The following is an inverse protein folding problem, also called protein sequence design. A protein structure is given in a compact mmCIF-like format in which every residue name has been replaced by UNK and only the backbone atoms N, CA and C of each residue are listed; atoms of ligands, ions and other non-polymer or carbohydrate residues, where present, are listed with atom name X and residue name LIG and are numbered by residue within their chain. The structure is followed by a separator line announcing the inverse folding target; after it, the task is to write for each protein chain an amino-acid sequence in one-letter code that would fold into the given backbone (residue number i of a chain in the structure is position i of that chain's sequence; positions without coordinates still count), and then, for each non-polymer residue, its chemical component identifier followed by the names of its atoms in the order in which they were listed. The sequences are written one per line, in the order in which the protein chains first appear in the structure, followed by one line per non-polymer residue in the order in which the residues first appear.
data_IF_434398518202
#
_entry.id   IF_434398518202
#
_cell.length_a   1.000
_cell.length_b   1.000
_cell.length_c   1.000
_cell.angle_alpha   90.00
_cell.angle_beta   90.00
_cell.angle_gamma   90.00
#
_symmetry.space_group_name_H-M   'P 1'
#
loop_
_entity.id
_entity.type
_entity.pdbx_description
1 polymer ?
#
# COMPACT_ATOMS: atom_id res chain seq x y z
N UNK A 1 33.24 -20.45 -13.35
CA UNK A 1 33.26 -19.36 -11.81
C UNK A 1 33.62 -18.14 -12.25
N UNK A 2 33.59 -17.78 -13.66
CA UNK A 2 33.87 -16.20 -14.11
C UNK A 2 32.49 -15.22 -13.45
N UNK A 3 31.32 -15.71 -13.78
CA UNK A 3 30.21 -14.61 -13.38
C UNK A 3 29.70 -14.39 -12.41
N UNK A 4 30.15 -15.23 -11.25
CA UNK A 4 29.61 -14.82 -9.50
C UNK A 4 30.28 -13.46 -9.58
N UNK A 5 31.65 -13.15 -9.21
CA UNK A 5 32.42 -12.03 -9.18
C UNK A 5 31.73 -10.73 -9.72
N UNK A 6 31.14 -10.57 -11.36
CA UNK A 6 30.52 -9.63 -11.37
C UNK A 6 29.71 -9.19 -11.37
N UNK A 7 28.52 -9.90 -10.44
CA UNK A 7 27.59 -9.75 -9.82
C UNK A 7 27.31 -9.42 -8.13
N UNK A 8 28.92 -9.73 -7.43
CA UNK A 8 29.08 -9.42 -6.16
C UNK A 8 29.67 -7.92 -6.48
N UNK A 9 30.23 -7.70 -7.26
CA UNK A 9 30.91 -6.51 -7.07
C UNK A 9 29.92 -5.35 -7.22
N UNK A 10 28.87 -5.52 -8.17
CA UNK A 10 27.27 -4.35 -8.47
C UNK A 10 27.16 -4.26 -7.01
N UNK A 11 26.70 -5.32 -6.01
CA UNK A 11 26.15 -5.01 -4.87
C UNK A 11 26.81 -4.15 -3.73
N UNK A 12 28.07 -4.37 -3.62
CA UNK A 12 29.32 -3.84 -2.46
C UNK A 12 28.79 -2.34 -2.69
N UNK A 13 28.02 -1.39 -3.72
CA UNK A 13 28.00 -0.31 -3.39
C UNK A 13 26.44 0.15 -3.62
N UNK A 14 25.48 -0.34 -3.27
CA UNK A 14 24.30 -0.02 -2.95
C UNK A 14 23.93 1.10 -2.28
N UNK A 15 23.39 1.82 -2.20
CA UNK A 15 23.22 3.04 -1.07
C UNK A 15 22.44 2.66 0.06
N UNK A 16 22.24 3.28 1.56
CA UNK A 16 22.05 2.82 2.79
C UNK A 16 20.60 2.28 2.81
N UNK A 17 20.05 1.33 3.28
CA UNK A 17 18.76 0.91 3.39
C UNK A 17 17.90 1.70 4.06
N UNK A 18 16.46 2.14 3.00
CA UNK A 18 15.69 2.84 3.28
C UNK A 18 14.44 2.23 3.30
N UNK A 19 13.92 2.54 4.70
CA UNK A 19 12.61 1.95 5.09
C UNK A 19 11.26 2.46 3.88
N UNK A 20 10.26 1.69 3.73
CA UNK A 20 9.28 1.69 2.70
C UNK A 20 8.39 3.20 4.09
N UNK A 21 6.96 3.36 3.34
CA UNK A 21 6.18 3.98 3.81
C UNK A 21 5.26 3.46 4.06
N UNK A 22 4.17 3.30 4.79
CA UNK A 22 2.79 2.60 4.14
C UNK A 22 1.82 3.84 5.05
N UNK A 23 0.73 3.34 4.57
CA UNK A 23 -0.60 3.90 4.70
C UNK A 23 -0.94 4.14 6.52
N UNK A 24 -1.12 5.41 6.50
CA UNK A 24 -1.79 6.17 7.90
C UNK A 24 -2.94 5.72 7.83
N UNK A 25 -3.76 5.08 8.70
CA UNK A 25 -5.11 4.73 8.61
C UNK A 25 -5.34 6.40 9.43
N UNK A 26 -4.73 5.95 10.88
CA UNK A 26 -5.20 7.48 11.33
C UNK A 26 -5.17 8.69 10.99
N UNK A 27 -4.06 8.97 10.02
CA UNK A 27 -4.31 10.13 8.87
C UNK A 27 -5.73 9.91 8.10
N UNK A 28 -5.58 9.19 7.51
CA UNK A 28 -7.14 8.91 6.76
C UNK A 28 -8.44 8.86 7.21
N UNK A 29 -8.58 8.59 8.49
CA UNK A 29 -9.46 9.13 9.66
C UNK A 29 -9.98 10.11 10.32
N UNK A 30 -8.67 10.96 10.27
CA UNK A 30 -8.74 12.26 10.90
C UNK A 30 -8.87 13.34 9.87
N UNK A 31 -8.99 12.41 8.34
CA UNK A 31 -8.91 13.53 7.36
C UNK A 31 -10.59 13.37 6.42
N UNK A 32 -11.30 12.49 7.28
CA UNK A 32 -12.76 11.55 7.01
C UNK A 32 -12.27 11.06 5.64
N UNK A 33 -11.62 10.78 5.05
CA UNK A 33 -11.15 9.87 4.03
C UNK A 33 -11.29 8.21 3.68
N UNK A 34 -11.23 7.63 5.58
CA UNK A 34 -11.05 6.48 5.81
C UNK A 34 -11.99 5.86 4.78
N UNK A 35 -13.05 5.83 4.56
CA UNK A 35 -14.22 4.80 3.66
C UNK A 35 -14.39 4.96 2.43
N UNK A 36 -14.08 6.09 2.11
CA UNK A 36 -13.24 6.29 0.55
C UNK A 36 -12.26 5.50 0.02
N UNK A 37 -11.16 5.44 1.13
CA UNK A 37 -10.20 4.61 0.91
C UNK A 37 -10.61 3.06 0.67
N UNK A 38 -11.11 2.71 1.85
CA UNK A 38 -11.82 1.39 1.79
C UNK A 38 -12.28 0.88 0.50
N UNK A 39 -12.89 1.92 0.18
CA UNK A 39 -13.73 1.02 -1.14
C UNK A 39 -12.98 1.51 -2.49
N UNK A 40 -11.74 1.55 -2.46
CA UNK A 40 -10.94 2.62 -3.54
C UNK A 40 -9.64 1.44 -3.50
N UNK A 41 -9.40 0.74 -2.51
CA UNK A 41 -8.09 0.42 -2.11
C UNK A 41 -8.34 -1.41 -1.36
N UNK A 42 -8.43 -1.93 -2.41
CA UNK A 42 -8.89 -3.74 -1.64
C UNK A 42 -7.90 -4.39 -1.81
N UNK A 43 -8.16 -6.12 -1.48
CA UNK A 43 -7.83 -7.44 -2.07
C UNK A 43 -6.03 -6.70 -1.28
N UNK A 44 -5.07 -7.61 -2.99
CA UNK A 44 -3.70 -7.55 -2.40
C UNK A 44 -2.98 -6.03 -2.66
N UNK A 45 -4.14 -5.04 -2.93
CA UNK A 45 -3.03 -3.97 -3.16
C UNK A 45 -3.20 -3.09 -1.78
N UNK A 46 -4.48 -3.40 -0.76
CA UNK A 46 -4.83 -3.25 0.29
C UNK A 46 -3.16 -3.89 1.45
N UNK A 47 -2.99 -5.10 1.13
CA UNK A 47 -2.13 -6.01 1.64
C UNK A 47 -1.32 -4.65 1.42
N UNK A 48 -0.55 -5.15 0.65
CA UNK A 48 0.80 -4.28 -0.08
C UNK A 48 0.75 -2.85 0.22
N UNK A 49 -0.40 -1.92 0.58
CA UNK A 49 0.29 -0.66 1.33
C UNK A 49 -0.12 -0.58 2.75
N UNK A 50 -0.74 -1.47 3.60
CA UNK A 50 -1.38 -1.19 4.90
C UNK A 50 -0.15 -1.64 5.24
N UNK A 51 0.32 -3.11 4.87
CA UNK A 51 1.46 -3.72 5.78
C UNK A 51 2.75 -3.58 6.53
N UNK A 52 2.82 -3.54 7.60
CA UNK A 52 4.08 -2.92 8.58
C UNK A 52 5.31 -3.69 7.71
N UNK A 53 6.23 -3.64 7.48
CA UNK A 53 7.08 -3.75 6.97
C UNK A 53 8.78 -3.83 7.81
N UNK A 54 9.82 -4.80 7.97
CA UNK A 54 10.50 -5.26 8.74
C UNK A 54 11.95 -5.58 7.41
N UNK A 55 13.13 -4.84 7.69
CA UNK A 55 13.90 -5.53 6.53
C UNK A 55 15.42 -5.27 7.53
N UNK A 56 15.72 -6.50 6.99
CA UNK A 56 16.87 -7.37 7.51
C UNK A 56 18.14 -7.18 6.27
N UNK A 57 19.66 -6.68 6.55
CA UNK A 57 20.06 -6.05 5.59
C UNK A 57 21.12 -7.21 4.99
N UNK A 58 21.15 -8.50 5.44
CA UNK A 58 21.82 -9.63 5.15
C UNK A 58 20.78 -10.62 4.07
N UNK A 59 19.52 -10.82 4.12
CA UNK A 59 18.85 -11.09 3.50
C UNK A 59 18.43 -10.48 2.29
N UNK A 60 18.71 -9.12 1.83
CA UNK A 60 18.49 -8.18 0.97
C UNK A 60 19.96 -8.95 -0.19
N UNK A 61 20.85 -9.17 0.40
CA UNK A 61 22.05 -9.35 -0.27
C UNK A 61 22.21 -10.12 -0.81
N UNK A 62 21.68 -11.48 0.39
CA UNK A 62 22.19 -12.88 -0.16
C UNK A 62 20.57 -13.18 -2.00
N UNK A 63 19.00 -12.56 -1.31
CA UNK A 63 17.91 -12.81 -2.31
C UNK A 63 18.92 -11.77 -3.69
N UNK A 64 18.79 -10.50 -3.31
CA UNK A 64 19.28 -9.70 -4.65
C UNK A 64 20.78 -10.52 -5.22
N UNK A 65 21.34 -10.76 -4.83
CA UNK A 65 22.55 -11.55 -5.60
C UNK A 65 22.00 -12.41 -6.33
N UNK A 66 21.17 -13.62 -6.17
CA UNK A 66 20.75 -14.82 -6.72
C UNK A 66 19.24 -14.87 -7.15
N UNK A 67 18.56 -13.47 -7.31
CA UNK A 67 16.94 -13.37 -7.62
C UNK A 67 16.89 -13.67 -9.18
N UNK A 68 16.37 -13.92 -9.80
CA UNK A 68 15.88 -13.69 -11.19
C UNK A 68 13.97 -14.08 -11.13
N UNK A 69 13.87 -13.27 -12.07
CA UNK A 69 12.18 -13.04 -12.39
C UNK A 69 12.00 -12.92 -13.75
N UNK A 70 11.06 -13.81 -14.27
CA UNK A 70 10.72 -14.09 -15.87
C UNK A 70 9.53 -13.22 -15.65
N UNK A 71 9.32 -12.23 -16.58
CA UNK A 71 8.64 -11.25 -16.13
C UNK A 71 7.07 -11.40 -16.76
N UNK A 72 7.23 -12.46 -18.22
CA UNK A 72 6.62 -13.03 -19.14
C UNK A 72 5.67 -14.60 -18.13
N UNK A 73 6.27 -14.97 -17.11
CA UNK A 73 5.62 -16.34 -16.91
C UNK A 73 4.16 -16.16 -16.08
N UNK A 74 3.68 -17.56 -17.05
CA UNK A 74 2.19 -17.57 -15.95
C UNK A 74 1.91 -16.89 -14.68
N UNK A 75 1.19 -16.72 -14.39
CA UNK A 75 0.81 -16.46 -12.50
C UNK A 75 1.06 -17.77 -11.65
N UNK A 76 1.03 -19.34 -12.32
CA UNK A 76 1.46 -20.21 -11.74
C UNK A 76 2.32 -21.13 -12.48
N UNK A 77 3.42 -20.53 -13.05
CA UNK A 77 4.78 -21.49 -13.33
C UNK A 77 5.51 -21.29 -12.35
N UNK A 78 6.30 -22.41 -11.77
CA UNK A 78 6.95 -22.60 -10.62
C UNK A 78 8.43 -22.30 -10.95
N UNK A 79 8.63 -21.98 -12.16
CA UNK A 79 9.90 -21.31 -12.49
C UNK A 79 9.82 -19.53 -12.50
N UNK A 80 8.73 -18.92 -12.11
CA UNK A 80 8.54 -17.62 -12.27
C UNK A 80 9.43 -16.71 -11.86
N UNK A 81 9.83 -17.53 -10.24
CA UNK A 81 10.78 -16.76 -9.32
C UNK A 81 11.83 -17.71 -9.25
N UNK A 82 12.96 -17.04 -8.90
CA UNK A 82 14.41 -18.36 -8.63
C UNK A 82 14.69 -17.05 -7.59
N UNK A 83 15.29 -17.88 -6.18
CA UNK A 83 16.24 -17.02 -5.71
C UNK A 83 17.31 -17.77 -4.50
N UNK A 84 17.96 -17.38 -4.03
CA UNK A 84 18.60 -18.04 -2.52
C UNK A 84 17.89 -17.72 -1.15
N UNK A 85 17.85 -18.39 -0.36
CA UNK A 85 17.32 -18.09 0.97
C UNK A 85 18.43 -19.21 1.65
N UNK A 86 18.86 -18.67 2.70
CA UNK A 86 20.00 -19.61 3.40
C UNK A 86 20.81 -20.56 3.23
N UNK A 87 21.25 -19.94 2.17
CA UNK A 87 21.98 -20.89 1.59
C UNK A 87 21.27 -22.08 0.39
N UNK A 88 20.30 -22.16 0.39
CA UNK A 88 19.64 -23.23 -0.32
C UNK A 88 18.64 -22.36 -1.33
N UNK A 89 18.60 -22.91 -2.83
CA UNK A 89 18.11 -22.26 -3.92
C UNK A 89 16.57 -22.60 -4.19
N UNK A 90 15.94 -21.72 -4.45
CA UNK A 90 14.40 -21.87 -4.48
C UNK A 90 13.55 -21.33 -5.84
N UNK A 91 12.34 -22.13 -6.31
CA UNK A 91 12.16 -21.62 -7.34
C UNK A 91 10.45 -21.74 -7.22
N UNK A 92 9.70 -20.39 -7.28
CA UNK A 92 8.33 -20.44 -6.99
C UNK A 92 7.71 -19.89 -8.36
N UNK A 93 6.48 -19.79 -7.76
CA UNK A 93 5.53 -19.33 -8.63
C UNK A 93 5.73 -17.86 -8.76
N UNK A 94 4.57 -16.97 -9.32
CA UNK A 94 4.21 -15.58 -9.21
C UNK A 94 2.98 -15.59 -8.08
N UNK A 95 2.33 -16.44 -8.40
CA UNK A 95 1.04 -16.60 -7.07
C UNK A 95 1.21 -17.16 -5.73
N UNK A 96 2.46 -18.30 -6.00
CA UNK A 96 3.01 -18.34 -4.36
C UNK A 96 3.57 -17.19 -3.63
N UNK A 97 4.85 -16.74 -4.55
CA UNK A 97 5.33 -15.38 -4.01
C UNK A 97 3.82 -14.59 -3.45
N UNK A 98 2.71 -14.12 -3.84
CA UNK A 98 2.25 -13.15 -3.29
C UNK A 98 1.46 -14.00 -2.33
N UNK A 99 1.30 -15.32 -2.03
CA UNK A 99 0.78 -15.83 -0.83
C UNK A 99 1.74 -16.36 0.52
N UNK A 100 2.79 -16.05 0.19
CA UNK A 100 3.82 -16.24 0.87
C UNK A 100 4.30 -15.07 1.31
N UNK A 101 4.32 -14.00 0.85
CA UNK A 101 4.77 -12.59 1.30
C UNK A 101 3.32 -11.92 1.79
N UNK A 102 2.41 -12.99 2.15
CA UNK A 102 0.83 -12.52 2.72
C UNK A 102 -0.12 -11.25 2.35
N UNK A 103 0.45 -11.61 0.94
CA UNK A 103 -0.51 -10.33 0.01
C UNK A 103 -2.27 -10.84 0.15
N UNK A 104 -2.35 -12.27 -0.10
CA UNK A 104 -3.74 -12.73 -0.15
C UNK A 104 -3.49 -14.39 0.75
N UNK A 105 -4.65 -14.84 0.76
CA UNK A 105 -3.96 -16.82 1.00
C UNK A 105 -4.14 -17.92 0.07
N UNK A 106 -2.87 -18.57 0.45
CA UNK A 106 -3.07 -19.89 -0.85
C UNK A 106 -4.23 -20.09 -1.25
N UNK A 107 -5.49 -20.48 -1.10
CA UNK A 107 -6.46 -20.55 -1.64
C UNK A 107 -7.19 -19.92 -2.56
N UNK A 108 -7.19 -18.80 -2.10
CA UNK A 108 -7.35 -17.55 -2.80
C UNK A 108 -6.14 -17.14 -4.07
N UNK A 109 -5.56 -17.46 -4.38
CA UNK A 109 -4.55 -17.30 -5.29
C UNK A 109 -5.05 -17.58 -6.60
N UNK A 110 -6.19 -18.26 -6.63
CA UNK A 110 -6.85 -18.25 -8.24
C UNK A 110 -7.55 -17.16 -8.94
N UNK A 111 -8.27 -16.26 -8.03
CA UNK A 111 -9.08 -15.03 -7.78
C UNK A 111 -8.43 -14.23 -8.67
N UNK A 112 -9.51 -13.67 -9.52
CA UNK A 112 -8.86 -12.68 -10.79
C UNK A 112 -8.37 -11.63 -10.04
N UNK A 113 -8.62 -11.12 -9.06
CA UNK A 113 -7.85 -10.17 -7.76
C UNK A 113 -6.78 -10.00 -7.50
N UNK A 114 -6.34 -11.22 -7.52
CA UNK A 114 -5.01 -11.91 -6.71
C UNK A 114 -3.84 -12.00 -7.87
N UNK A 115 -4.17 -12.30 -8.62
CA UNK A 115 -2.96 -12.82 -10.20
C UNK A 115 -3.46 -13.23 -11.37
N UNK A 116 -4.76 -12.52 -11.71
CA UNK A 116 -5.50 -12.55 -12.83
C UNK A 116 -5.16 -10.87 -13.59
N UNK A 117 -4.86 -10.04 -12.49
CA UNK A 117 -5.38 -8.31 -12.71
C UNK A 117 -3.93 -7.85 -13.96
N UNK A 118 -4.43 -6.72 -14.09
CA UNK A 118 -3.36 -6.10 -15.21
C UNK A 118 -1.90 -5.43 -14.96
N UNK A 119 -1.05 -6.46 -15.71
CA UNK A 119 0.73 -6.23 -15.76
C UNK A 119 1.18 -4.80 -16.77
N UNK A 120 0.05 -4.07 -17.60
CA UNK A 120 0.37 -3.26 -18.42
C UNK A 120 -0.02 -2.12 -18.76
N UNK A 121 -0.18 -1.09 -18.59
CA UNK A 121 -1.06 -0.01 -19.88
C UNK A 121 -0.63 0.06 -20.66
N UNK A 122 -1.42 -0.37 -21.95
CA UNK A 122 -0.97 0.24 -23.41
C UNK A 122 -1.03 1.44 -23.61
N UNK A 123 -0.04 1.90 -24.39
CA UNK A 123 0.35 3.47 -24.66
C UNK A 123 -1.00 4.08 -25.36
N UNK A 124 -1.68 3.59 -26.05
CA UNK A 124 -2.96 4.55 -26.36
C UNK A 124 -3.80 4.80 -25.41
N UNK A 125 -3.86 4.03 -24.61
CA UNK A 125 -5.07 3.95 -23.10
C UNK A 125 -4.29 5.36 -22.48
N UNK A 126 -3.14 5.22 -22.30
CA UNK A 126 -2.49 6.23 -21.61
C UNK A 126 -3.06 7.44 -20.69
N UNK A 127 -3.52 7.97 -22.01
CA UNK A 127 -3.65 9.34 -22.12
C UNK A 127 -5.42 9.71 -21.49
N UNK A 128 -5.92 8.75 -21.92
CA UNK A 128 -7.51 8.50 -21.53
C UNK A 128 -7.29 8.01 -20.14
N UNK A 129 -6.57 7.14 -19.80
CA UNK A 129 -6.32 6.47 -18.27
C UNK A 129 -6.09 7.87 -17.29
N UNK A 130 -5.00 8.99 -17.90
CA UNK A 130 -4.87 10.10 -16.65
C UNK A 130 -6.01 11.36 -17.24
N UNK A 131 -6.51 11.51 -18.17
CA UNK A 131 -7.66 12.34 -18.30
C UNK A 131 -8.76 11.98 -17.58
N UNK A 132 -8.86 11.02 -16.44
CA UNK A 132 -10.06 10.44 -16.10
C UNK A 132 -9.81 11.39 -14.64
N UNK A 133 -8.43 11.30 -13.99
CA UNK A 133 -7.92 11.34 -13.01
C UNK A 133 -6.76 12.54 -12.16
N UNK A 134 -6.26 13.06 -13.28
CA UNK A 134 -5.60 13.95 -13.70
C UNK A 134 -6.01 15.10 -14.41
N UNK A 135 -5.03 16.23 -14.61
CA UNK A 135 -5.34 18.01 -15.37
C UNK A 135 -4.03 17.75 -16.75
N UNK A 136 -4.58 18.56 -17.38
CA UNK A 136 -3.34 18.89 -18.61
C UNK A 136 -2.92 17.56 -19.42
N UNK A 137 -1.83 17.05 -20.18
CA UNK A 137 -1.45 16.51 -20.95
C UNK A 137 -0.71 15.37 -19.96
N UNK A 138 -0.67 13.94 -20.43
CA UNK A 138 0.33 13.10 -19.72
C UNK A 138 1.52 12.67 -20.71
N UNK A 139 2.29 13.52 -19.67
CA UNK A 139 4.07 12.90 -19.91
C UNK A 139 4.98 12.37 -18.93
N UNK A 140 5.37 11.53 -19.67
CA UNK A 140 6.13 9.84 -18.60
C UNK A 140 6.98 10.93 -17.42
N UNK A 141 7.67 11.86 -18.21
CA UNK A 141 8.94 12.85 -17.20
C UNK A 141 8.58 14.13 -16.59
N UNK A 142 7.29 14.54 -16.62
CA UNK A 142 6.67 15.75 -16.64
C UNK A 142 5.80 15.69 -15.60
N UNK A 143 4.80 15.04 -16.09
CA UNK A 143 3.57 15.39 -14.99
C UNK A 143 3.63 15.20 -13.80
N UNK A 144 3.10 15.44 -12.74
CA UNK A 144 3.01 15.91 -11.68
C UNK A 144 2.05 15.48 -10.78
N UNK A 145 2.52 14.80 -9.74
CA UNK A 145 1.08 14.63 -8.61
C UNK A 145 0.59 15.66 -8.27
N UNK A 146 0.77 16.31 -8.10
CA UNK A 146 -0.10 18.08 -8.06
C UNK A 146 -1.04 18.37 -9.05
N UNK A 147 -0.86 17.80 -10.22
CA UNK A 147 -1.95 17.51 -11.33
C UNK A 147 -2.51 16.40 -11.13
N UNK A 148 -2.55 15.79 -10.37
CA UNK A 148 -3.86 14.61 -10.02
C UNK A 148 -5.22 15.67 -9.06
N UNK A 149 -6.14 15.58 -9.39
CA UNK A 149 -7.52 16.70 -8.89
C UNK A 149 -7.81 16.46 -7.69
N UNK A 150 -8.34 15.13 -6.87
CA UNK A 150 -8.30 14.76 -6.23
C UNK A 150 -7.16 14.08 -5.04
N UNK A 151 -7.11 14.73 -3.86
CA UNK A 151 -6.49 14.62 -2.85
C UNK A 151 -6.24 13.50 -2.29
N UNK A 152 -7.01 12.68 -1.99
CA UNK A 152 -6.76 10.73 -1.55
C UNK A 152 -6.14 10.72 -2.99
N UNK A 153 -6.09 10.69 -4.17
CA UNK A 153 -5.69 10.15 -5.10
C UNK A 153 -3.73 10.86 -4.86
N UNK A 154 -3.48 11.61 -4.44
CA UNK A 154 -2.32 12.90 -3.95
C UNK A 154 -1.54 11.63 -2.89
N UNK A 155 -2.38 11.40 -1.72
CA UNK A 155 -2.08 10.59 -1.02
C UNK A 155 -1.87 9.25 -1.19
N UNK A 156 -2.67 8.82 -2.03
CA UNK A 156 -2.25 7.28 -2.54
C UNK A 156 -0.91 7.20 -3.39
N UNK A 157 -1.04 8.15 -4.42
CA UNK A 157 0.20 8.18 -4.64
C UNK A 157 1.34 8.54 -4.10
N UNK A 158 1.58 8.96 -3.06
CA UNK A 158 2.17 9.39 -2.55
C UNK A 158 2.85 8.10 -1.69
N UNK A 159 2.12 7.50 -0.82
CA UNK A 159 2.14 6.16 -0.66
C UNK A 159 2.99 5.27 -1.88
N UNK A 160 2.53 5.02 -2.71
CA UNK A 160 3.01 3.73 -3.73
C UNK A 160 4.31 4.43 -4.04
N UNK A 161 4.49 5.58 -4.36
CA UNK A 161 6.25 6.03 -4.17
C UNK A 161 7.27 5.35 -3.30
N UNK A 162 6.11 5.64 -2.40
CA UNK A 162 7.40 4.89 -0.86
C UNK A 162 7.48 3.47 -0.79
N UNK A 163 6.40 2.73 -1.15
CA UNK A 163 6.03 1.47 -0.45
C UNK A 163 6.11 0.30 -1.79
N UNK A 164 4.90 0.55 -3.16
CA UNK A 164 5.61 -0.54 -4.35
C UNK A 164 6.01 0.01 -5.23
N UNK A 165 6.42 1.55 -5.07
CA UNK A 165 7.07 1.49 -7.06
C UNK A 165 8.88 1.73 -5.85
N UNK A 166 8.52 2.09 -4.65
CA UNK A 166 10.27 2.69 -4.36
C UNK A 166 10.56 3.86 -4.68
N UNK A 167 10.10 5.07 -5.11
CA UNK A 167 11.42 5.30 -5.89
C UNK A 167 11.93 6.92 -5.03
N UNK A 168 11.81 6.52 -3.67
CA UNK A 168 11.93 7.80 -2.93
C UNK A 168 11.50 8.93 -3.05
N UNK A 169 11.64 10.28 -2.78
CA UNK A 169 11.20 11.56 -3.21
C UNK A 169 11.49 11.80 -4.40
N UNK A 170 11.13 11.67 -5.57
CA UNK A 170 11.16 11.68 -6.80
C UNK A 170 10.19 12.53 -7.61
N UNK A 171 10.24 14.09 -6.73
CA UNK A 171 9.91 15.27 -7.54
C UNK A 171 8.92 14.97 -8.03
N UNK A 172 7.45 14.15 -7.05
CA UNK A 172 6.02 14.59 -7.00
C UNK A 172 5.84 13.99 -8.92
N UNK A 173 6.72 13.07 -9.74
CA UNK A 173 6.41 12.89 -10.95
C UNK A 173 5.44 11.73 -10.83
N UNK A 174 4.26 11.47 -11.63
CA UNK A 174 3.37 10.34 -11.87
C UNK A 174 3.97 9.91 -13.14
N UNK A 175 4.57 8.58 -12.76
CA UNK A 175 4.89 7.77 -14.13
C UNK A 175 4.51 6.39 -13.91
N UNK A 176 4.79 5.88 -15.44
CA UNK A 176 3.62 4.53 -15.89
C UNK A 176 3.01 3.83 -14.87
N UNK A 177 4.08 3.25 -14.38
CA UNK A 177 3.32 2.56 -13.37
C UNK A 177 2.73 3.71 -11.75
N UNK A 178 2.57 4.64 -11.78
CA UNK A 178 1.98 5.02 -10.92
C UNK A 178 0.51 5.31 -11.72
N UNK A 179 0.64 5.48 -12.99
CA UNK A 179 -0.66 6.03 -13.56
C UNK A 179 -1.58 4.54 -13.48
N UNK A 180 -0.71 3.70 -13.93
CA UNK A 180 -1.22 2.62 -14.33
C UNK A 180 -2.01 2.01 -12.94
N UNK A 181 -1.46 1.96 -11.54
CA UNK A 181 -2.08 1.40 -10.42
C UNK A 181 -3.37 2.74 -10.37
N UNK A 182 -2.56 3.93 -10.49
CA UNK A 182 -4.12 4.74 -10.52
C UNK A 182 -5.44 4.72 -11.39
N UNK A 183 -5.44 3.91 -12.16
CA UNK A 183 -5.91 3.74 -13.40
C UNK A 183 -6.75 2.59 -12.34
N UNK A 184 -6.16 1.51 -12.49
CA UNK A 184 -6.85 0.11 -11.85
C UNK A 184 -7.64 0.85 -10.73
N UNK A 185 -7.33 1.56 -10.15
CA UNK A 185 -7.78 1.87 -8.46
C UNK A 185 -9.13 3.05 -8.94
N UNK A 186 -9.19 3.62 -10.04
CA UNK A 186 -10.29 4.17 -10.17
C UNK A 186 -11.39 3.76 -11.25
N UNK A 187 -10.50 2.71 -11.97
CA UNK A 187 -11.67 1.84 -12.73
C UNK A 187 -12.05 0.45 -11.75
N UNK A 188 -11.57 0.34 -10.97
CA UNK A 188 -11.75 -1.07 -10.02
C UNK A 188 -11.63 -2.49 -10.86
N UNK A 189 -10.38 -2.25 -11.56
CA UNK A 189 -9.71 -2.85 -12.40
C UNK A 189 -8.83 -3.65 -11.40
N UNK A 190 -8.72 -5.49 -11.61
CA UNK A 190 -7.97 -6.19 -10.77
C UNK A 190 -6.49 -5.51 -11.23
N UNK A 191 -5.33 -5.82 -10.46
CA UNK A 191 -4.20 -5.50 -10.58
C UNK A 191 -3.02 -6.43 -10.00
N UNK A 192 -2.42 -7.05 -10.76
CA UNK A 192 -1.43 -8.23 -10.25
C UNK A 192 -0.62 -7.45 -9.48
N UNK A 193 -0.78 -7.39 -8.35
CA UNK A 193 0.38 -6.68 -7.49
C UNK A 193 1.41 -7.56 -7.25
N UNK A 194 1.73 -9.03 -7.08
CA UNK A 194 2.59 -10.18 -6.92
C UNK A 194 3.48 -9.50 -8.12
N UNK A 195 3.51 -9.84 -9.44
CA UNK A 195 3.69 -8.56 -10.66
C UNK A 195 4.51 -7.84 -10.89
N UNK A 196 3.59 -7.03 -10.05
CA UNK A 196 4.06 -5.44 -9.80
C UNK A 196 5.57 -5.20 -9.08
N UNK A 197 5.35 -6.10 -7.75
CA UNK A 197 6.46 -5.85 -6.63
C UNK A 197 7.75 -6.93 -7.40
N UNK A 198 7.51 -8.23 -7.70
CA UNK A 198 8.60 -8.30 -8.43
C UNK A 198 9.58 -8.08 -10.04
N UNK A 199 8.37 -7.51 -10.66
CA UNK A 199 8.72 -6.34 -11.22
C UNK A 199 10.17 -5.41 -10.89
N UNK A 200 9.29 -4.52 -9.87
CA UNK A 200 10.08 -3.41 -9.07
C UNK A 200 11.11 -4.10 -8.66
N UNK A 201 11.74 -4.65 -8.15
CA UNK A 201 12.63 -5.71 -7.48
C UNK A 201 13.33 -5.85 -7.98
N UNK A 202 13.22 -6.49 -9.53
CA UNK A 202 14.00 -6.77 -10.50
C UNK A 202 14.69 -5.28 -11.19
N UNK A 203 13.76 -4.41 -11.38
CA UNK A 203 14.13 -2.52 -12.06
C UNK A 203 15.65 -2.21 -10.94
N UNK A 204 15.41 -2.54 -9.62
CA UNK A 204 15.89 -2.23 -8.44
C UNK A 204 17.33 -2.91 -8.45
N UNK A 205 17.21 -4.49 -8.83
CA UNK A 205 18.54 -5.44 -9.16
C UNK A 205 19.16 -4.54 -10.12
N UNK A 206 18.87 -4.20 -11.38
CA UNK A 206 19.31 -3.38 -12.73
C UNK A 206 19.78 -2.56 -12.32
N UNK A 207 19.19 -1.46 -11.16
CA UNK A 207 19.44 -0.32 -11.40
C UNK A 207 20.63 -0.07 -10.49
N UNK A 208 21.59 1.37 -11.33
CA UNK A 208 22.37 1.90 -11.20
C UNK A 208 23.43 2.19 -9.87
N UNK A 209 24.43 1.99 -8.86
CA UNK A 209 24.74 2.41 -8.11
C UNK A 209 24.84 4.38 -7.95
N UNK A 210 24.36 4.75 -6.87
CA UNK A 210 23.52 4.30 -5.55
C UNK A 210 22.54 3.95 -5.38
N UNK A 211 21.80 3.46 -6.19
CA UNK A 211 20.00 2.61 -5.94
C UNK A 211 20.04 2.26 -4.51
N UNK A 212 19.08 3.18 -3.55
CA UNK A 212 19.15 2.22 -2.20
C UNK A 212 18.33 1.03 -2.28
N UNK A 213 18.20 0.09 -1.48
CA UNK A 213 17.89 -1.03 -1.40
C UNK A 213 16.30 -0.59 -0.85
N UNK A 214 14.86 -0.98 -1.25
CA UNK A 214 13.76 -0.55 -0.24
C UNK A 214 12.88 -1.82 -0.51
N UNK A 215 13.06 -2.98 -0.92
CA UNK A 215 12.10 -3.96 -1.11
C UNK A 215 12.68 -5.06 0.43
N UNK A 216 13.26 -4.38 0.97
CA UNK A 216 13.51 -5.55 1.93
C UNK A 216 13.01 -6.10 3.44
N UNK A 217 11.66 -5.50 3.46
CA UNK A 217 10.26 -5.38 3.92
C UNK A 217 9.62 -6.66 3.69
N UNK A 218 9.44 -7.12 2.08
CA UNK A 218 9.04 -8.20 1.41
C UNK A 218 9.79 -9.75 1.57
N UNK A 219 11.33 -8.54 0.89
CA UNK A 219 12.43 -10.27 1.36
C UNK A 219 12.37 -11.03 2.56
N UNK A 220 11.96 -9.86 3.89
CA UNK A 220 12.06 -10.52 4.98
C UNK A 220 10.73 -11.56 5.44
N UNK A 221 9.61 -11.51 4.35
CA UNK A 221 8.15 -11.87 4.72
C UNK A 221 8.75 -13.11 4.30
N UNK A 222 9.21 -13.65 3.16
CA UNK A 222 9.68 -14.33 2.47
C UNK A 222 10.96 -15.42 2.91
N UNK A 223 12.03 -14.62 3.59
CA UNK A 223 13.27 -15.67 4.20
C UNK A 223 12.09 -15.94 5.78
N UNK A 224 11.57 -15.29 5.83
CA UNK A 224 10.39 -15.52 7.12
C UNK A 224 9.67 -17.07 6.57
N UNK A 225 9.49 -16.98 6.01
CA UNK A 225 8.39 -18.54 5.35
C UNK A 225 9.79 -19.82 5.36
N UNK A 226 10.62 -19.36 4.79
CA UNK A 226 11.22 -20.55 4.57
C UNK A 226 12.34 -20.85 5.35
N UNK A 227 12.88 -20.07 6.38
CA UNK A 227 13.90 -19.96 7.19
C UNK A 227 12.80 -20.54 9.07
N UNK A 228 13.11 -21.74 8.84
CA UNK A 228 12.65 -22.35 10.35
C UNK A 228 12.85 -21.30 12.15
N UNK A 229 14.05 -20.43 11.34
CA UNK A 229 14.74 -20.69 13.09
C UNK A 229 15.41 -19.41 12.48
N UNK A 230 15.11 -17.88 12.60
CA UNK A 230 15.59 -16.63 12.45
C UNK A 230 16.71 -16.47 13.51
N UNK A 231 17.69 -16.28 13.19
CA UNK A 231 19.28 -15.74 14.34
C UNK A 231 18.65 -14.13 14.84
N UNK A 232 18.56 -14.39 15.91
CA UNK A 232 17.81 -12.95 17.15
C UNK A 232 19.01 -11.77 16.94
N UNK A 233 20.06 -12.03 15.92
CA UNK A 233 20.69 -10.86 15.10
C UNK A 233 19.98 -10.21 14.36
N UNK A 234 19.19 -10.79 13.64
CA UNK A 234 18.36 -10.50 12.62
C UNK A 234 16.91 -10.36 13.08
N UNK A 235 16.31 -9.93 14.08
CA UNK A 235 15.20 -9.65 14.34
C UNK A 235 15.64 -7.94 14.99
N UNK A 236 16.67 -7.69 14.88
CA UNK A 236 16.96 -6.02 14.61
C UNK A 236 17.30 -5.32 13.49
N UNK A 237 15.79 -5.13 13.28
CA UNK A 237 15.97 -4.13 11.99
C UNK A 237 14.77 -2.93 12.08
N UNK A 238 15.05 -1.81 11.34
CA UNK A 238 14.24 -0.91 11.66
C UNK A 238 12.46 -1.61 10.97
N UNK A 239 11.29 -0.90 11.36
CA UNK A 239 10.48 -1.29 10.69
C UNK A 239 10.04 0.19 9.96
N UNK A 240 8.92 0.05 8.81
CA UNK A 240 8.57 0.60 8.02
C UNK A 240 7.83 1.72 9.11
N UNK A 241 8.22 3.00 8.16
CA UNK A 241 7.78 4.43 8.66
C UNK A 241 5.62 4.30 7.95
N UNK A 242 4.98 5.25 8.22
CA UNK A 242 4.03 6.16 7.90
C UNK A 242 4.10 6.76 7.09
N UNK A 243 3.30 7.15 6.12
CA UNK A 243 2.58 8.75 5.52
C UNK A 243 1.63 9.46 6.28
N UNK A 244 1.76 10.17 7.44
CA UNK A 244 1.39 11.10 8.34
C UNK A 244 1.21 12.35 7.87
N UNK A 245 0.38 12.86 8.65
CA UNK A 245 -0.07 14.42 8.46
C UNK A 245 1.18 15.27 8.82
N UNK A 246 1.84 14.68 9.00
CA UNK A 246 3.31 15.70 9.17
C UNK A 246 4.06 15.55 7.78
N UNK A 247 3.77 14.36 7.36
CA UNK A 247 4.63 14.32 5.28
C UNK A 247 3.60 15.08 4.35
N UNK A 248 2.19 14.87 4.90
CA UNK A 248 1.02 15.28 3.86
C UNK A 248 1.33 17.00 3.78
N UNK A 249 1.40 17.34 4.83
CA UNK A 249 1.57 18.69 5.05
C UNK A 249 2.94 20.00 4.08
N UNK A 250 3.84 18.77 4.88
CA UNK A 250 4.82 19.07 4.43
C UNK A 250 5.05 18.79 2.98
N UNK A 251 4.19 18.63 2.20
CA UNK A 251 3.94 18.09 0.64
C UNK A 251 3.28 18.64 -0.35
N UNK A 252 2.21 19.44 0.67
CA UNK A 252 0.75 20.08 0.16
C UNK A 252 0.20 19.21 -0.53
N UNK A 253 -0.11 17.77 -0.09
CA UNK A 253 -0.97 17.18 -0.23
C UNK A 253 -2.46 17.34 0.23
N UNK A 254 -2.34 17.94 1.65
CA UNK A 254 -3.68 18.49 2.09
C UNK A 254 -3.73 20.68 2.41
N UNK A 255 -4.42 20.82 1.37
CA UNK A 255 -4.43 22.46 1.64
C UNK A 255 -5.19 22.96 3.18
N UNK A 256 -4.94 23.88 3.45
CA UNK A 256 -5.44 24.44 4.83
C UNK A 256 -7.14 24.26 4.88
N UNK A 257 -7.56 24.57 3.96
CA UNK A 257 -8.90 24.84 3.38
C UNK A 257 -9.94 23.76 3.34
N UNK A 258 -8.82 22.41 3.30
CA UNK A 258 -9.72 20.95 3.42
C UNK A 258 -9.54 20.49 4.55
N UNK A 259 -8.14 20.93 5.74
CA UNK A 259 -8.77 20.86 6.87
C UNK A 259 -9.77 21.00 7.75
N UNK A 260 -10.50 22.47 7.16
CA UNK A 260 -11.41 23.54 8.03
C UNK A 260 -12.69 22.48 8.06
N UNK A 261 -13.07 21.16 6.76
CA UNK A 261 -14.05 20.77 5.99
C UNK A 261 -14.24 19.70 7.37
N UNK A 262 -13.38 18.63 7.89
CA UNK A 262 -13.31 17.74 9.20
C UNK A 262 -13.54 18.17 10.43
N UNK A 263 -13.51 19.06 10.42
CA UNK A 263 -13.87 19.81 12.03
C UNK A 263 -15.58 20.36 12.32
N UNK A 264 -16.20 20.67 10.93
CA UNK A 264 -17.56 21.00 10.86
C UNK A 264 -18.59 20.05 11.10
N UNK A 265 -18.34 18.60 11.96
CA UNK A 265 -19.65 17.55 12.03
C UNK A 265 -19.30 17.92 13.48
N UNK A 266 -19.51 18.62 14.78
CA UNK A 266 -20.06 18.64 16.27
C UNK A 266 -20.17 20.19 16.69
N UNK A 267 -20.97 20.79 16.29
CA UNK A 267 -21.45 22.10 16.79
C UNK A 267 -22.98 22.68 16.45
N UNK A 268 -23.49 21.25 16.13
CA UNK A 268 -25.50 21.73 16.49
C UNK A 268 -25.90 21.34 17.42
N UNK A 269 -25.52 21.17 18.76
CA UNK A 269 -26.62 20.89 19.52
C UNK A 269 -26.61 21.57 21.04
N UNK A 270 -26.39 23.00 21.10
CA UNK A 270 -26.58 23.80 22.39
C UNK A 270 -27.17 25.29 21.59
N UNK A 271 -28.16 25.95 21.80
CA UNK A 271 -28.57 26.23 23.10
C UNK A 271 -30.34 26.52 22.91
N UNK A 272 -30.99 25.53 23.75
CA UNK A 272 -32.73 26.43 23.81
C UNK A 272 -32.49 26.77 25.40
N UNK A 273 -32.62 27.70 25.91
CA UNK A 273 -32.75 28.71 27.26
C UNK A 273 -34.51 28.39 27.68
N UNK A 274 -34.71 27.69 28.98
CA UNK A 274 -35.92 27.52 29.30
C UNK A 274 -36.71 28.93 30.03
N UNK A 275 -37.67 29.34 29.72
CA UNK A 275 -38.81 30.19 30.30
C UNK A 275 -39.66 29.55 30.88
N UNK A 276 -39.92 29.91 32.20
CA UNK A 276 -40.65 29.74 33.59
C UNK A 276 -41.77 30.27 32.63
N UNK A 277 -43.21 29.30 32.63
CA UNK A 277 -44.23 30.05 33.93
C UNK A 277 -45.45 28.85 33.78
N UNK A 278 -46.06 28.38 35.14
CA UNK A 278 -46.98 28.34 35.76
C UNK A 278 -47.77 27.16 35.62
N UNK A 279 -47.99 26.77 36.57
CA UNK A 279 -49.61 25.71 36.69
C UNK A 279 -50.82 26.65 36.53
N UNK A 280 -51.70 25.43 36.15
CA UNK A 280 -52.27 24.88 37.76
C UNK A 280 -53.26 23.70 36.94
N UNK A 281 -53.77 22.98 37.66
CA UNK A 281 -54.34 21.85 38.15
C UNK A 281 -55.37 21.02 37.74
N UNK A 282 -54.86 19.97 38.05
CA UNK A 282 -55.96 18.59 38.90
C UNK A 282 -56.58 17.87 37.98
N UNK A 283 -56.78 16.72 38.47
CA UNK A 283 -57.89 15.56 38.08
C UNK A 283 -57.95 14.68 36.66
N UNK A 284 -57.77 13.16 37.04
CA UNK A 284 -58.54 12.27 37.75
C UNK A 284 -58.10 10.81 37.36
N UNK A 285 -57.58 9.86 38.29
CA UNK A 285 -57.97 8.71 38.47
C UNK A 285 -57.88 7.71 36.96
N UNK A 286 -57.35 6.21 37.83
CA UNK A 286 -57.64 4.99 37.78
C UNK A 286 -57.01 4.42 36.03
N UNK A 287 -56.19 3.10 35.86
CA UNK A 287 -56.34 1.90 36.67
C UNK A 287 -55.15 0.78 36.05
N UNK A 288 -54.22 -0.04 37.03
CA UNK A 288 -54.09 -1.37 36.77
C UNK A 288 -53.07 -1.42 35.31
N UNK A 289 -51.94 -2.15 35.87
CA UNK A 289 -51.90 -3.66 35.87
C UNK A 289 -50.16 -3.77 36.03
N UNK A 290 -49.51 -4.26 37.18
CA UNK A 290 -48.19 -5.21 37.33
C UNK A 290 -48.10 -5.95 36.16
N UNK A 291 -46.65 -5.91 35.61
CA UNK A 291 -45.24 -6.93 35.99
C UNK A 291 -45.36 -8.54 35.53
N UNK A 292 -44.39 -9.60 35.01
CA UNK A 292 -42.74 -8.83 34.90
C UNK A 292 -42.62 -10.00 33.64
N UNK A 293 -41.27 -9.53 33.40
CA UNK A 293 -40.19 -10.59 32.87
C UNK A 293 -40.49 -12.39 32.59
N UNK A 294 -39.56 -12.16 31.07
CA UNK A 294 -38.83 -13.46 31.25
C UNK A 294 -37.50 -13.57 29.71
N UNK A 295 -36.58 -13.90 30.74
CA UNK A 295 -35.51 -14.12 29.49
C UNK A 295 -34.87 -15.01 29.03
N UNK A 296 -34.65 -15.87 28.17
CA UNK A 296 -34.03 -17.00 28.33
C UNK A 296 -33.49 -17.73 26.78
N UNK A 297 -32.04 -17.82 26.50
CA UNK A 297 -31.38 -18.75 25.55
C UNK A 297 -30.97 -18.00 24.05
#
# INVERSE_FOLDING_TARGET
MSGLLKHGLRFSRQGPMKTPRQVCLDTLEALGQIDRFNNLVTGPLRSALCTRLHSVHEYNMEFYSTFAFKAKAEPFDNEGVEFRCAGEKFSISIAQFGAIIGLYDEADARDEENTGGLRKLPQDQRQAAWAQIGEGDYNLSQTKSTQLRDPLYRYIHRVLSYSLCQRHDSGGVVGLRDLMVLHCIHNHVPLDIPHLLLRNMHLNQLATPPTPILFGGWIYRLFKHFVQRMPSSFQKGPWSGKVDLVICRSMNIINEADDRKGHISDDSRACVEPSRSSCPSRSTNLSSSLIPVSASW
#
